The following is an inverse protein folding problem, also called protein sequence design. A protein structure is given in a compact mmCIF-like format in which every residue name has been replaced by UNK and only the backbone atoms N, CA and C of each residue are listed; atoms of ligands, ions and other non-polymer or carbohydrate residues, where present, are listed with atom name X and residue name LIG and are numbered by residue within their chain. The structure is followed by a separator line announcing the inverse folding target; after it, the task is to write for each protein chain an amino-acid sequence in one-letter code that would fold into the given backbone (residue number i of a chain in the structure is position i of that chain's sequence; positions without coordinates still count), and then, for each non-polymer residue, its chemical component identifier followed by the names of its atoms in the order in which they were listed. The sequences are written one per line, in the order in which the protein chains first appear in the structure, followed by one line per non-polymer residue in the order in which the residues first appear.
data_IF_575417016135
#
_entry.id   IF_575417016135
#
_cell.length_a   1.000
_cell.length_b   1.000
_cell.length_c   1.000
_cell.angle_alpha   90.00
_cell.angle_beta   90.00
_cell.angle_gamma   90.00
#
_symmetry.space_group_name_H-M   'P 1'
#
loop_
_entity.id
_entity.type
_entity.pdbx_description
1 polymer ?
#
# COMPACT_ATOMS: atom_id res chain seq x y z
N UNK A 1 9.43 -3.69 0.95
CA UNK A 1 8.90 -1.91 0.74
C UNK A 1 9.76 -0.80 0.86
N UNK A 2 10.85 -0.78 1.73
CA UNK A 2 11.59 0.07 1.50
C UNK A 2 12.65 0.49 -0.46
N UNK A 3 13.09 -0.97 -0.66
CA UNK A 3 13.85 -1.32 -1.58
C UNK A 3 12.65 -0.80 -2.86
N UNK A 4 11.56 -1.38 -2.83
CA UNK A 4 10.72 -1.29 -3.77
C UNK A 4 10.30 0.32 -4.12
N UNK A 5 10.09 0.51 -2.76
CA UNK A 5 9.64 2.22 -2.88
C UNK A 5 11.00 3.01 -3.33
N UNK A 6 11.94 2.92 -2.90
CA UNK A 6 13.14 3.49 -3.78
C UNK A 6 13.09 3.29 -5.28
N UNK A 7 12.89 1.89 -5.44
CA UNK A 7 13.20 1.63 -7.19
C UNK A 7 12.19 2.50 -8.16
N UNK A 8 11.01 2.90 -7.61
CA UNK A 8 9.99 3.53 -7.86
C UNK A 8 9.93 4.74 -7.98
N UNK A 9 10.81 5.72 -7.19
CA UNK A 9 10.71 7.27 -7.56
C UNK A 9 11.73 7.34 -8.81
N UNK A 10 11.58 8.50 -9.24
CA UNK A 10 12.42 8.96 -10.58
C UNK A 10 13.71 9.34 -9.95
N UNK A 11 14.51 9.37 -10.61
CA UNK A 11 16.09 9.86 -10.69
C UNK A 11 16.37 10.96 -9.78
N UNK A 12 15.42 12.12 -10.34
CA UNK A 12 15.79 13.45 -9.66
C UNK A 12 15.38 13.46 -8.70
N UNK A 13 13.97 12.98 -7.76
CA UNK A 13 14.07 12.54 -6.40
C UNK A 13 15.11 12.16 -5.35
N UNK A 14 15.33 11.51 -6.34
CA UNK A 14 17.03 10.22 -5.99
C UNK A 14 18.17 11.11 -5.73
N UNK A 15 18.31 12.21 -6.44
CA UNK A 15 19.69 13.09 -6.54
C UNK A 15 19.41 14.19 -5.40
N UNK A 16 17.95 14.42 -5.08
CA UNK A 16 17.46 15.43 -3.96
C UNK A 16 17.89 15.20 -2.72
N UNK A 17 17.40 14.02 -2.62
CA UNK A 17 17.53 12.87 -1.24
C UNK A 17 18.99 12.91 -1.26
N UNK A 18 19.99 12.10 -2.19
CA UNK A 18 21.25 12.30 -2.24
C UNK A 18 21.97 13.35 -1.37
N UNK A 19 21.89 14.39 -1.98
CA UNK A 19 22.19 16.01 -1.66
C UNK A 19 22.36 16.54 -0.16
N UNK A 20 20.67 15.85 0.40
CA UNK A 20 20.43 16.38 1.60
C UNK A 20 20.92 15.48 2.63
N UNK A 21 21.22 14.28 2.36
CA UNK A 21 21.94 13.61 3.05
C UNK A 21 23.84 13.80 2.96
N UNK A 22 23.80 14.38 2.14
CA UNK A 22 25.42 15.25 2.46
C UNK A 22 25.47 15.98 2.91
N UNK A 23 24.44 16.53 3.08
CA UNK A 23 24.61 18.06 3.57
C UNK A 23 23.93 18.35 5.08
N UNK A 24 23.08 17.02 5.40
CA UNK A 24 22.40 17.20 7.05
C UNK A 24 22.88 15.58 7.33
N UNK A 25 23.95 15.24 6.99
CA UNK A 25 23.97 13.89 7.67
C UNK A 25 23.39 12.54 7.42
N UNK A 26 22.82 11.62 7.89
CA UNK A 26 22.34 10.78 7.57
C UNK A 26 20.90 10.46 7.68
N UNK A 27 20.37 10.03 6.39
CA UNK A 27 18.92 9.92 6.26
C UNK A 27 18.69 8.55 6.73
N UNK A 28 17.44 8.76 7.78
CA UNK A 28 16.97 7.15 7.88
C UNK A 28 15.36 6.95 7.99
N UNK A 29 14.28 6.10 7.92
CA UNK A 29 13.08 5.87 7.79
C UNK A 29 12.88 5.17 9.29
N UNK A 30 11.98 6.14 10.21
CA UNK A 30 11.81 4.98 11.43
C UNK A 30 10.11 4.70 10.88
N UNK A 31 10.04 3.52 11.14
CA UNK A 31 8.40 2.83 11.11
C UNK A 31 8.17 2.70 12.32
N UNK A 32 7.42 3.08 12.68
CA UNK A 32 6.60 2.89 13.71
C UNK A 32 5.08 2.42 13.96
N UNK A 33 4.85 1.14 14.39
CA UNK A 33 3.63 0.11 14.76
C UNK A 33 3.20 0.35 16.08
N UNK A 34 2.01 0.94 16.03
CA UNK A 34 1.55 1.05 17.49
C UNK A 34 1.19 -0.53 18.03
N UNK A 35 1.28 -0.23 19.34
CA UNK A 35 0.80 -1.89 20.16
C UNK A 35 1.82 -2.93 20.08
N UNK A 36 2.82 -2.61 20.19
CA UNK A 36 4.08 -3.61 20.08
C UNK A 36 3.76 -4.46 21.03
N UNK A 37 2.98 -5.01 21.92
CA UNK A 37 2.53 -5.67 22.90
C UNK A 37 1.35 -6.77 21.94
N UNK A 38 0.87 -6.95 20.89
CA UNK A 38 -0.03 -7.32 20.41
C UNK A 38 1.14 -7.99 18.90
N UNK A 39 1.44 -9.56 18.88
CA UNK A 39 1.87 -10.24 17.90
C UNK A 39 1.59 -9.88 16.34
N UNK A 40 2.39 -9.49 15.49
CA UNK A 40 2.18 -8.86 14.38
C UNK A 40 2.67 -10.10 13.04
N UNK A 41 1.68 -10.45 12.47
CA UNK A 41 2.48 -12.14 12.52
C UNK A 41 2.37 -11.46 10.57
N UNK A 42 3.25 -12.11 9.54
CA UNK A 42 2.57 -12.02 8.36
C UNK A 42 3.08 -10.67 7.40
N UNK A 43 3.37 -10.59 6.13
CA UNK A 43 4.12 -9.41 5.08
C UNK A 43 2.77 -8.84 4.91
N UNK A 44 1.03 -9.11 5.01
CA UNK A 44 0.59 -8.13 4.94
C UNK A 44 0.39 -6.53 4.39
N UNK A 45 0.96 -6.03 5.35
CA UNK A 45 1.14 -4.30 5.37
C UNK A 45 2.37 -4.06 4.03
N UNK A 46 2.85 -4.76 3.92
CA UNK A 46 3.97 -4.77 3.30
C UNK A 46 3.59 -3.84 1.98
N UNK A 47 2.32 -3.64 1.30
CA UNK A 47 1.87 -2.59 0.17
C UNK A 47 1.59 -1.22 0.72
N UNK A 48 1.04 -1.33 1.78
CA UNK A 48 0.64 -0.13 2.67
C UNK A 48 2.18 0.55 3.08
N UNK A 49 3.05 0.06 3.65
CA UNK A 49 4.00 0.50 3.89
C UNK A 49 5.13 0.88 2.84
N UNK A 50 4.92 0.02 1.42
CA UNK A 50 5.71 1.15 0.61
C UNK A 50 5.11 2.23 -0.24
N UNK A 51 3.56 2.04 -0.39
CA UNK A 51 2.72 3.19 -0.69
C UNK A 51 3.45 4.43 0.75
N UNK A 52 3.03 4.20 1.59
CA UNK A 52 3.29 5.52 2.94
C UNK A 52 5.08 6.23 2.70
N UNK A 53 5.88 4.95 2.68
CA UNK A 53 7.77 5.32 2.02
C UNK A 53 7.52 6.25 0.82
N UNK A 54 6.72 6.25 -0.04
CA UNK A 54 6.45 6.66 -1.96
C UNK A 54 6.26 8.32 -1.40
N UNK A 55 5.13 8.01 -0.90
CA UNK A 55 4.49 9.59 -0.28
C UNK A 55 5.64 10.32 0.23
N UNK A 56 6.40 9.57 1.04
CA UNK A 56 7.25 10.64 2.32
C UNK A 56 7.81 10.94 1.61
N UNK A 57 8.54 9.51 0.67
CA UNK A 57 9.61 10.22 -0.54
C UNK A 57 9.59 11.37 -1.87
N UNK A 58 8.69 11.37 -1.81
CA UNK A 58 7.86 12.19 -3.31
C UNK A 58 6.73 13.49 -2.71
N UNK A 59 6.75 13.03 -1.11
CA UNK A 59 5.97 14.48 -0.68
C UNK A 59 4.33 14.80 -1.93
N UNK A 60 3.99 13.52 -1.93
CA UNK A 60 2.27 13.45 -2.69
C UNK A 60 1.61 12.52 -1.43
N UNK A 61 0.81 13.37 -1.52
CA UNK A 61 -0.12 13.17 -0.33
C UNK A 61 -0.98 11.65 -0.71
N UNK A 62 -1.19 10.79 0.32
CA UNK A 62 -2.14 9.79 -0.09
C UNK A 62 -3.48 10.09 0.34
N UNK A 63 -4.65 9.38 -0.12
CA UNK A 63 -6.09 9.70 0.19
C UNK A 63 -6.17 8.85 1.57
N UNK A 64 -6.90 10.00 2.52
CA UNK A 64 -7.64 9.17 3.79
C UNK A 64 -8.57 8.49 3.91
N UNK A 65 -9.16 8.17 2.76
CA UNK A 65 -10.53 7.61 2.84
C UNK A 65 -10.29 5.91 1.73
N UNK A 66 -8.89 5.94 1.95
CA UNK A 66 -8.31 4.47 1.38
C UNK A 66 -7.89 3.51 2.28
N UNK A 67 -8.43 2.46 1.99
CA UNK A 67 -7.54 1.15 2.94
C UNK A 67 -7.05 0.07 1.93
N UNK A 68 -5.91 -0.48 2.51
CA UNK A 68 -5.49 -1.76 1.66
C UNK A 68 -4.28 -2.28 2.42
N UNK A 69 -4.41 -3.42 1.51
CA UNK A 69 -3.19 -4.39 2.41
C UNK A 69 -3.03 -5.74 1.27
N UNK A 70 -1.71 -5.99 1.35
CA UNK A 70 -0.90 -6.97 0.64
C UNK A 70 0.11 -7.09 0.88
N UNK A 71 1.15 -8.39 0.46
CA UNK A 71 2.21 -9.04 0.42
C UNK A 71 3.12 -8.34 -1.00
N UNK A 72 4.23 -7.91 -0.83
CA UNK A 72 4.64 -7.00 -1.55
C UNK A 72 5.91 -7.63 -1.70
N UNK A 73 6.67 -8.67 -3.19
CA UNK A 73 7.85 -8.66 -3.47
C UNK A 73 8.54 -7.86 -4.03
N UNK A 74 9.78 -8.18 -4.43
CA UNK A 74 10.63 -6.79 -5.06
C UNK A 74 10.68 -6.61 -6.78
N UNK A 75 9.79 -7.58 -6.86
CA UNK A 75 9.18 -6.92 -8.34
C UNK A 75 7.99 -5.99 -8.44
N UNK A 76 7.76 -5.25 -7.07
CA UNK A 76 6.23 -4.55 -7.05
C UNK A 76 4.77 -5.45 -7.52
N UNK A 77 5.04 -7.11 -7.20
CA UNK A 77 3.71 -7.78 -7.29
C UNK A 77 3.12 -7.29 -6.19
N UNK A 78 1.85 -7.50 -6.16
CA UNK A 78 1.39 -8.06 -4.77
C UNK A 78 0.71 -9.10 -4.65
N UNK A 79 0.80 -9.84 -3.50
CA UNK A 79 0.55 -11.56 -2.97
C UNK A 79 -0.66 -11.31 -2.52
N UNK A 80 -1.54 -12.53 -2.09
CA UNK A 80 -2.62 -12.81 -1.23
C UNK A 80 -2.26 -12.74 -0.04
N UNK A 81 -3.11 -12.34 0.93
CA UNK A 81 -3.00 -12.44 2.58
C UNK A 81 -4.42 -13.19 2.78
N UNK A 82 -3.82 -13.48 4.53
CA UNK A 82 -5.21 -13.95 5.18
C UNK A 82 -5.84 -13.23 5.61
N UNK A 83 -6.99 -13.52 6.13
CA UNK A 83 -8.03 -12.96 6.55
C UNK A 83 -8.76 -11.52 6.24
N UNK A 84 -9.27 -11.95 4.91
CA UNK A 84 -9.66 -10.61 4.03
C UNK A 84 -10.75 -9.82 4.35
N UNK A 85 -11.92 -11.10 5.17
CA UNK A 85 -13.25 -10.34 5.79
C UNK A 85 -12.62 -9.72 6.75
N UNK A 86 -12.04 -9.92 7.85
CA UNK A 86 -11.57 -9.06 9.29
C UNK A 86 -11.35 -7.78 8.45
N UNK A 87 -10.18 -7.64 7.21
CA UNK A 87 -9.77 -6.53 6.87
C UNK A 87 -10.86 -5.86 6.06
N UNK A 88 -11.83 -5.91 5.65
CA UNK A 88 -12.67 -5.22 5.24
C UNK A 88 -13.47 -5.22 5.99
N UNK A 89 -14.07 -5.95 6.92
CA UNK A 89 -14.84 -4.97 8.16
C UNK A 89 -14.01 -3.61 8.89
N UNK A 90 -12.75 -4.22 9.10
CA UNK A 90 -12.07 -3.09 9.93
C UNK A 90 -12.01 -1.79 9.25
N UNK A 91 -11.79 -2.11 7.62
CA UNK A 91 -12.04 -0.84 6.73
C UNK A 91 -13.81 -0.11 6.82
N UNK A 92 -14.85 -1.47 6.70
CA UNK A 92 -15.50 -0.55 6.92
C UNK A 92 -16.29 0.48 7.99
N UNK A 93 -15.29 0.02 9.40
CA UNK A 93 -15.31 0.19 10.70
C UNK A 93 -14.51 1.74 10.77
N UNK A 94 -13.98 1.69 9.92
CA UNK A 94 -12.90 2.73 9.67
C UNK A 94 -13.75 3.84 9.01
N UNK A 95 -14.61 4.07 8.33
CA UNK A 95 -15.31 4.77 7.06
C UNK A 95 -14.96 4.76 5.96
N UNK A 96 -13.85 4.05 6.00
CA UNK A 96 -13.10 4.22 4.40
C UNK A 96 -13.71 4.04 3.03
N UNK A 97 -13.97 4.53 2.02
CA UNK A 97 -14.71 4.62 0.46
C UNK A 97 -14.22 3.86 -0.75
N UNK A 98 -12.95 2.87 -0.17
CA UNK A 98 -11.81 2.46 -1.43
C UNK A 98 -10.97 1.31 -0.43
N UNK A 99 -11.17 -0.15 -0.40
CA UNK A 99 -10.96 -1.00 0.06
C UNK A 99 -10.00 -1.46 -0.93
N UNK A 100 -8.64 -1.78 -1.59
CA UNK A 100 -7.95 -2.32 -2.36
C UNK A 100 -6.87 -3.57 -1.65
N UNK A 101 -7.44 -5.28 -2.36
CA UNK A 101 -7.07 -5.93 -1.90
C UNK A 101 -6.33 -6.83 -3.28
N UNK A 102 -5.60 -8.09 -2.65
CA UNK A 102 -4.65 -8.65 -3.55
C UNK A 102 -5.80 -9.86 -4.89
N UNK A 103 -5.15 -9.27 -5.93
CA UNK A 103 -6.27 -10.05 -7.21
C UNK A 103 -6.36 -11.51 -6.85
N UNK A 104 -5.44 -12.34 -6.52
CA UNK A 104 -5.11 -13.70 -5.90
C UNK A 104 -6.13 -14.17 -4.77
N UNK A 105 -6.34 -13.09 -4.15
CA UNK A 105 -7.80 -13.67 -3.00
C UNK A 105 -8.88 -12.99 -3.66
N UNK A 106 -9.81 -13.29 -4.89
CA UNK A 106 -10.61 -12.73 -5.85
C UNK A 106 -11.94 -14.29 -5.03
N UNK A 107 -11.23 -15.61 -4.68
CA UNK A 107 -11.94 -16.34 -4.27
C UNK A 107 -12.29 -16.35 -2.71
N UNK A 108 -11.80 -15.13 -2.05
CA UNK A 108 -12.28 -15.09 -0.63
C UNK A 108 -13.23 -13.96 -0.86
N UNK A 109 -13.54 -13.16 -1.59
CA UNK A 109 -14.25 -12.21 -1.76
C UNK A 109 -16.03 -13.03 -2.71
N UNK A 110 -15.36 -14.20 -3.28
CA UNK A 110 -16.72 -14.88 -3.65
C UNK A 110 -17.28 -15.61 -2.40
N UNK A 111 -16.30 -16.10 -1.55
CA UNK A 111 -16.59 -16.69 -0.45
C UNK A 111 -17.78 -15.46 0.66
N UNK A 112 -17.00 -14.73 0.90
CA UNK A 112 -17.36 -13.50 1.63
C UNK A 112 -18.87 -13.21 1.29
N UNK A 113 -19.01 -12.96 -0.31
CA UNK A 113 -20.62 -13.05 -0.73
C UNK A 113 -21.54 -13.78 -0.95
N UNK A 114 -20.94 -15.27 -0.83
CA UNK A 114 -22.40 -16.23 -0.69
C UNK A 114 -22.72 -16.88 0.95
N UNK A 115 -21.85 -16.07 1.64
CA UNK A 115 -22.17 -16.24 3.17
C UNK A 115 -23.32 -14.91 3.37
N UNK A 116 -23.80 -14.46 2.02
CA UNK A 116 -24.62 -13.17 2.34
C UNK A 116 -24.58 -12.00 3.31
N UNK A 117 -22.75 -11.92 3.23
CA UNK A 117 -22.34 -10.55 3.59
C UNK A 117 -22.42 -9.50 2.59
N UNK A 118 -23.86 -8.46 2.83
CA UNK A 118 -23.37 -7.30 2.11
C UNK A 118 -22.50 -6.58 2.25
N UNK A 119 -21.81 -6.57 0.92
CA UNK A 119 -20.47 -5.33 0.65
C UNK A 119 -21.56 -4.31 0.53
N UNK A 120 -21.29 -3.41 1.86
CA UNK A 120 -22.17 -1.92 1.43
C UNK A 120 -21.68 -0.83 0.33
N UNK A 121 -23.21 -0.74 -0.61
CA UNK A 121 -22.58 -0.02 -1.51
C UNK A 121 -22.03 1.38 -1.62
N UNK A 122 -22.16 1.59 -0.59
CA UNK A 122 -21.00 3.14 -0.35
C UNK A 122 -19.60 2.76 -0.06
N UNK A 123 -19.44 1.33 -0.56
CA UNK A 123 -17.34 1.07 -0.17
C UNK A 123 -17.04 0.32 -1.78
N UNK A 124 -16.48 0.85 -2.32
CA UNK A 124 -16.03 0.20 -3.44
C UNK A 124 -14.61 -0.66 -2.85
N UNK A 125 -14.62 -2.28 -3.30
CA UNK A 125 -13.84 -2.58 -3.24
C UNK A 125 -13.13 -3.48 -4.58
N UNK A 126 -12.17 -2.85 -4.62
CA UNK A 126 -10.74 -3.41 -5.78
C UNK A 126 -10.02 -4.22 -5.54
N UNK A 127 -9.65 -5.10 -6.53
CA UNK A 127 -8.55 -5.90 -6.38
C UNK A 127 -7.28 -5.24 -7.54
N UNK A 128 -5.84 -5.24 -7.10
CA UNK A 128 -4.58 -4.94 -7.49
C UNK A 128 -3.92 -5.91 -7.55
N UNK A 129 -3.21 -6.10 -8.64
CA UNK A 129 -2.01 -7.07 -8.69
C UNK A 129 -0.47 -6.63 -8.55
N UNK A 130 -0.52 -4.98 -8.28
CA UNK A 130 0.96 -4.56 -8.18
C UNK A 130 0.59 -3.23 -7.92
N UNK A 131 1.90 -2.73 -7.36
CA UNK A 131 2.02 -1.40 -6.65
C UNK A 131 1.66 -0.41 -7.59
N UNK A 132 1.92 -0.32 -8.96
CA UNK A 132 1.61 1.13 -9.88
C UNK A 132 0.30 1.15 -9.99
N UNK A 133 -0.77 -0.11 -9.89
CA UNK A 133 -2.52 -0.09 -9.67
C UNK A 133 -2.56 0.72 -8.18
N UNK A 134 -1.80 0.15 -7.17
CA UNK A 134 -2.12 1.03 -5.38
C UNK A 134 -2.08 2.37 -5.80
N UNK A 135 -0.38 2.98 -6.34
CA UNK A 135 -0.04 4.30 -6.36
C UNK A 135 -1.18 5.40 -7.18
N UNK A 136 -1.78 4.48 -8.11
CA UNK A 136 -3.21 5.30 -9.27
C UNK A 136 -4.09 5.34 -8.48
N UNK A 137 -4.82 4.13 -7.64
CA UNK A 137 -5.77 4.76 -6.79
C UNK A 137 -5.72 5.49 -5.57
N UNK A 138 -4.78 5.30 -4.85
CA UNK A 138 -4.08 5.52 -3.65
C UNK A 138 -3.72 7.54 -3.26
N UNK A 139 -2.59 7.84 -4.32
CA UNK A 139 -2.26 8.99 -4.50
C UNK A 139 -3.26 10.03 -4.96
N UNK A 140 -3.52 11.26 -4.43
CA UNK A 140 -4.13 12.43 -4.52
C UNK A 140 -3.98 12.96 -5.54
N UNK A 141 -2.37 13.13 -6.65
CA UNK A 141 -2.06 13.76 -7.31
C UNK A 141 -1.15 12.94 -8.11
N UNK A 142 -1.07 12.62 -9.45
CA UNK A 142 -0.54 11.66 -10.43
C UNK A 142 0.47 12.30 -11.38
N UNK A 143 1.18 13.80 -10.75
CA UNK A 143 1.88 14.70 -11.76
C UNK A 143 3.18 13.70 -11.99
N UNK A 144 3.62 12.70 -10.93
CA UNK A 144 5.02 11.74 -11.16
C UNK A 144 4.94 11.00 -11.76
N UNK A 145 5.70 10.86 -13.17
CA UNK A 145 5.90 9.14 -13.25
C UNK A 145 6.52 8.47 -13.02
N UNK A 146 5.96 7.14 -12.10
CA UNK A 146 6.68 6.73 -11.19
C UNK A 146 7.25 5.40 -12.29
N UNK A 147 8.68 4.81 -12.06
CA UNK A 147 9.19 4.02 -13.12
C UNK A 147 8.39 2.90 -12.54
N UNK A 148 8.94 2.00 -14.03
CA UNK A 148 8.40 0.57 -14.17
C UNK A 148 9.83 0.08 -13.98
N UNK A 149 9.69 -0.80 -13.49
CA UNK A 149 10.99 -2.14 -13.30
C UNK A 149 10.68 -3.41 -13.03
N UNK A 150 11.37 -4.24 -13.84
CA UNK A 150 11.72 -5.47 -13.56
C UNK A 150 13.07 -5.75 -13.12
N UNK A 151 13.40 -7.23 -12.27
CA UNK A 151 14.43 -7.32 -11.27
C UNK A 151 14.78 -8.76 -12.56
#
# INVERSE_FOLDING_TARGET
AKTVAWNLIPENIKKKIYEEMNTNGTFGIHLHCPEAATPKDGPSAGCAITLAIVSLLTNIKIRNDVALTGEIDLNGSIHEIGGLEHKIEGGKMAGVKLILYPTQNEKDIEQIKSKGYILDNKIKIQSVSNIWEVLKYCLVDNNITFKKYSL
#
